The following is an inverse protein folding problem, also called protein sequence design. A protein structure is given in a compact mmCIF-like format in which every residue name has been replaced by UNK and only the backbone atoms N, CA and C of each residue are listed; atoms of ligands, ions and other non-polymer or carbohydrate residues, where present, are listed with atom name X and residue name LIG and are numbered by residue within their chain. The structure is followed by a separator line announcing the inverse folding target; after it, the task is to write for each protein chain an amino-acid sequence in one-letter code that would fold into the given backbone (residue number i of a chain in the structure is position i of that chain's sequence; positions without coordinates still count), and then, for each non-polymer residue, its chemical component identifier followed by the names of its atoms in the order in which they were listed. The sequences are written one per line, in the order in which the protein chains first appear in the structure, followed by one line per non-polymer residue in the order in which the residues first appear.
data_IF_433489659198
#
_entry.id   IF_433489659198
#
_cell.length_a   1.000
_cell.length_b   1.000
_cell.length_c   1.000
_cell.angle_alpha   90.00
_cell.angle_beta   90.00
_cell.angle_gamma   90.00
#
_symmetry.space_group_name_H-M   'P 1'
#
loop_
_entity.id
_entity.type
_entity.pdbx_description
1 polymer ?
#
# COMPACT_ATOMS: atom_id res chain seq x y z
N UNK A 1 12.15 8.65 2.23
CA UNK A 1 11.93 7.20 2.66
C UNK A 1 12.79 6.56 3.07
N UNK A 2 12.13 5.88 4.67
CA UNK A 2 13.67 5.32 5.54
C UNK A 2 13.15 3.80 5.48
N UNK A 3 14.25 3.47 6.00
CA UNK A 3 13.86 1.83 6.05
C UNK A 3 13.33 1.39 7.19
N UNK A 4 12.49 0.55 7.01
CA UNK A 4 11.43 -0.27 8.03
C UNK A 4 12.02 -0.42 9.44
N UNK A 5 13.11 -0.56 9.11
CA UNK A 5 14.22 -1.54 10.34
C UNK A 5 14.88 -0.31 11.32
N UNK A 6 15.34 0.77 10.65
CA UNK A 6 15.56 2.43 11.36
C UNK A 6 14.54 2.59 12.07
N UNK A 7 13.46 2.57 11.89
CA UNK A 7 12.03 3.19 13.17
C UNK A 7 12.26 1.82 13.39
N UNK A 8 11.95 0.30 14.00
CA UNK A 8 11.81 -0.54 14.57
C UNK A 8 11.13 -1.28 14.44
N UNK A 9 10.75 -1.32 12.82
CA UNK A 9 9.56 -2.31 11.48
C UNK A 9 10.68 -3.41 10.98
N UNK A 10 9.50 -3.96 10.82
CA UNK A 10 9.90 -5.36 9.87
C UNK A 10 9.63 -5.09 8.28
N UNK A 11 10.68 -5.18 7.48
CA UNK A 11 10.54 -5.66 5.95
C UNK A 11 9.46 -6.16 5.59
N UNK A 12 9.84 -7.32 6.08
CA UNK A 12 8.84 -8.83 5.79
C UNK A 12 7.61 -8.60 5.98
N UNK A 13 7.44 -7.80 7.50
CA UNK A 13 5.90 -7.97 7.80
C UNK A 13 5.14 -6.77 7.01
N UNK A 14 5.71 -5.92 6.53
CA UNK A 14 5.62 -5.10 6.28
C UNK A 14 4.95 -5.25 5.03
N UNK A 15 5.39 -5.91 3.95
CA UNK A 15 5.02 -7.01 2.59
C UNK A 15 3.92 -7.26 2.65
N UNK A 16 2.94 -8.16 4.10
CA UNK A 16 2.01 -8.25 4.24
C UNK A 16 0.87 -7.80 4.00
N UNK A 17 1.45 -6.64 4.28
CA UNK A 17 0.25 -5.29 3.93
C UNK A 17 -0.39 -5.52 2.62
N UNK A 18 0.95 -5.48 1.64
CA UNK A 18 0.51 -4.98 0.10
C UNK A 18 -0.13 -6.28 -0.16
N UNK A 19 1.09 -7.49 0.14
CA UNK A 19 0.00 -8.87 -0.03
C UNK A 19 -1.82 -8.45 0.54
N UNK A 20 -2.33 -8.47 1.67
CA UNK A 20 -3.49 -8.51 2.08
C UNK A 20 -4.29 -7.63 1.15
N UNK A 21 -3.86 -6.14 0.72
CA UNK A 21 -4.74 -5.73 -0.29
C UNK A 21 -4.28 -5.70 -1.49
N UNK A 22 -3.51 -6.71 -2.32
CA UNK A 22 -3.88 -7.27 -3.33
C UNK A 22 -4.59 -8.15 -3.70
N UNK A 23 -4.74 -9.04 -2.46
CA UNK A 23 -5.63 -9.71 -2.60
C UNK A 23 -7.18 -9.74 -2.14
N UNK A 24 -7.48 -8.67 -1.43
CA UNK A 24 -8.73 -7.69 -1.65
C UNK A 24 -9.15 -7.05 -2.92
N UNK A 25 -8.28 -6.54 -3.71
CA UNK A 25 -8.91 -6.07 -5.48
C UNK A 25 -8.63 -7.28 -6.28
N UNK A 26 -8.02 -8.51 -5.94
CA UNK A 26 -8.33 -9.83 -6.76
C UNK A 26 -9.48 -11.04 -6.28
N UNK A 27 -9.66 -10.91 -5.44
CA UNK A 27 -11.17 -11.05 -4.37
C UNK A 27 -12.57 -9.77 -4.97
N UNK A 28 -11.70 -9.47 -6.11
CA UNK A 28 -12.92 -8.03 -5.98
C UNK A 28 -13.83 -6.82 -5.37
N UNK A 29 -12.86 -7.41 -3.89
CA UNK A 29 -14.39 -7.02 -2.59
C UNK A 29 -13.83 -5.34 -2.84
N UNK A 30 -12.64 -4.54 -3.20
CA UNK A 30 -12.48 -3.24 -3.30
C UNK A 30 -11.64 -3.13 -4.72
N UNK A 31 -11.69 -2.04 -5.57
CA UNK A 31 -11.53 -1.46 -6.54
C UNK A 31 -9.71 -1.53 -6.36
N UNK A 32 -9.47 -0.51 -5.74
CA UNK A 32 -7.45 -0.29 -5.69
C UNK A 32 -7.69 0.31 -3.97
N UNK A 33 -6.32 0.29 -3.13
CA UNK A 33 -6.03 0.90 -2.23
C UNK A 33 -4.53 1.92 -2.65
N UNK A 34 -4.63 3.07 -1.31
CA UNK A 34 -3.55 3.60 -1.26
C UNK A 34 -3.05 3.32 0.36
N UNK A 35 -1.67 2.93 0.12
CA UNK A 35 -1.22 2.56 1.83
C UNK A 35 -0.50 3.07 2.17
N UNK A 36 -0.34 4.20 3.58
CA UNK A 36 0.65 4.94 3.85
C UNK A 36 1.30 3.97 5.33
N UNK A 37 2.40 4.20 5.56
CA UNK A 37 3.08 3.79 6.95
C UNK A 37 4.21 4.49 7.22
N UNK A 38 3.66 4.80 8.30
CA UNK A 38 4.81 5.86 9.23
C UNK A 38 4.99 5.49 10.44
N UNK A 39 6.33 5.96 10.70
CA UNK A 39 6.68 5.37 12.19
C UNK A 39 8.03 6.63 12.73
N UNK A 40 7.96 7.09 13.86
CA UNK A 40 8.77 8.05 14.26
C UNK A 40 8.79 9.19 13.52
N UNK A 41 8.03 9.68 12.40
CA UNK A 41 8.01 10.83 11.35
C UNK A 41 8.52 10.37 10.35
N UNK A 42 8.79 9.36 10.07
CA UNK A 42 9.15 8.43 8.62
C UNK A 42 8.22 7.90 8.11
N UNK A 43 8.05 7.75 6.86
CA UNK A 43 7.64 7.08 6.12
C UNK A 43 8.58 6.33 5.65
N UNK A 44 7.70 4.50 5.63
CA UNK A 44 8.32 3.69 5.58
C UNK A 44 7.92 2.65 4.31
N UNK A 45 6.81 2.41 4.17
CA UNK A 45 6.02 2.48 3.27
C UNK A 45 4.90 3.17 2.67
N UNK A 46 4.90 3.09 1.44
CA UNK A 46 3.84 4.14 0.62
C UNK A 46 3.56 3.59 -0.82
N UNK A 47 2.53 2.67 -1.42
CA UNK A 47 2.19 2.19 -2.08
C UNK A 47 0.54 2.30 -2.98
N UNK A 48 0.61 2.47 -3.75
CA UNK A 48 -0.62 2.74 -4.59
C UNK A 48 -0.74 1.36 -5.34
N UNK A 49 -2.41 0.64 -5.20
CA UNK A 49 -2.72 -0.48 -5.89
C UNK A 49 -4.33 -0.45 -6.90
N UNK A 50 -4.48 -1.11 -7.64
CA UNK A 50 -5.62 -1.05 -8.34
C UNK A 50 -6.34 0.23 -9.32
N UNK A 51 -7.55 0.06 -9.26
CA UNK A 51 -7.63 1.71 -10.20
C UNK A 51 -8.46 2.92 -8.79
N UNK A 52 -8.59 3.87 -9.01
CA UNK A 52 -10.05 4.80 -8.76
C UNK A 52 -10.80 4.87 -9.41
N UNK A 53 -10.88 4.60 -10.32
CA UNK A 53 -12.50 4.60 -11.63
C UNK A 53 -12.05 3.44 -12.56
N UNK A 54 -13.21 2.54 -12.01
CA UNK A 54 -13.17 1.00 -12.81
C UNK A 54 -13.50 1.19 -13.86
N UNK A 55 -14.73 2.00 -14.32
CA UNK A 55 -15.32 2.21 -15.70
C UNK A 55 -14.22 2.76 -16.73
N UNK A 56 -13.54 4.03 -16.34
CA UNK A 56 -12.66 4.77 -17.13
C UNK A 56 -11.00 3.98 -16.87
N UNK A 57 -11.11 2.95 -16.10
CA UNK A 57 -9.37 2.40 -15.93
C UNK A 57 -8.47 3.26 -15.40
N UNK A 58 -8.97 4.20 -14.45
CA UNK A 58 -7.50 4.57 -14.34
C UNK A 58 -7.28 4.20 -12.77
N UNK A 59 -5.91 4.58 -12.87
CA UNK A 59 -5.04 3.38 -11.45
C UNK A 59 -4.93 4.39 -10.47
N UNK A 60 -5.00 4.25 -9.26
CA UNK A 60 -4.65 4.92 -8.05
C UNK A 60 -3.14 5.35 -8.10
N UNK A 61 -3.42 6.23 -7.45
CA UNK A 61 -1.91 7.44 -7.63
C UNK A 61 -1.79 7.70 -6.28
N UNK A 62 -0.67 8.09 -6.14
CA UNK A 62 -0.26 8.88 -4.50
C UNK A 62 -0.17 10.09 -4.94
N UNK A 63 -0.71 11.35 -4.28
CA UNK A 63 -0.94 12.13 -3.84
C UNK A 63 0.43 12.83 -4.72
#
# INVERSE_FOLDING_TARGET
MSKPEDVGMSSERLEHIGKTMRRLIEEKKIPGTVTLVARKGEVVLFEANGLRDVERNLPMEKD
#
